data_IF_440175867942
#
_entry.id   IF_440175867942
#
_cell.length_a   1.000
_cell.length_b   1.000
_cell.length_c   1.000
_cell.angle_alpha   90.00
_cell.angle_beta   90.00
_cell.angle_gamma   90.00
#
_symmetry.space_group_name_H-M   'P 1'
#
loop_
_entity.id
_entity.type
_entity.pdbx_description
1 polymer ?
#
# COMPACT_ATOMS: atom_id res chain seq x y z
N UNK A 1 -17.13 17.16 30.70
CA UNK A 1 -17.07 16.78 29.13
C UNK A 1 -16.20 16.50 27.88
N UNK A 2 -15.64 15.13 28.55
CA UNK A 2 -14.69 14.66 27.57
C UNK A 2 -14.93 14.50 26.48
N UNK A 3 -14.27 15.02 25.40
CA UNK A 3 -14.76 14.82 23.66
C UNK A 3 -14.07 13.48 23.50
N UNK A 4 -14.81 12.29 22.93
CA UNK A 4 -14.34 11.53 22.48
C UNK A 4 -14.01 11.45 21.10
N UNK A 5 -13.16 11.58 20.99
CA UNK A 5 -11.40 11.27 19.87
C UNK A 5 -11.70 10.18 19.12
N UNK A 6 -12.96 10.10 18.54
CA UNK A 6 -12.86 8.64 17.65
C UNK A 6 -11.24 8.69 17.37
N UNK A 7 -10.10 7.68 17.47
CA UNK A 7 -9.36 7.07 16.90
C UNK A 7 -9.48 6.17 15.62
N UNK A 8 -9.42 7.03 15.03
CA UNK A 8 -9.54 6.63 13.65
C UNK A 8 -7.93 5.33 14.03
N UNK A 9 -7.76 4.20 13.48
CA UNK A 9 -6.68 3.91 13.71
C UNK A 9 -5.89 4.54 12.56
N UNK A 10 -4.43 4.41 13.19
CA UNK A 10 -3.31 4.88 12.21
C UNK A 10 -3.70 4.25 10.68
N UNK A 11 -3.64 5.06 9.87
CA UNK A 11 -3.15 4.37 8.82
C UNK A 11 -2.33 3.26 8.26
N UNK A 12 -1.91 1.74 8.56
CA UNK A 12 -0.89 1.50 9.21
C UNK A 12 -0.01 1.60 7.83
N UNK A 13 0.76 2.42 7.79
CA UNK A 13 1.54 3.04 6.74
C UNK A 13 2.49 1.93 7.03
N UNK A 14 2.59 0.78 6.74
CA UNK A 14 3.01 -0.44 6.22
C UNK A 14 4.54 0.07 5.29
N UNK A 15 5.18 0.75 6.40
CA UNK A 15 7.10 1.07 5.55
C UNK A 15 7.26 -0.51 4.81
N UNK A 16 7.97 -0.02 3.95
CA UNK A 16 8.04 -1.50 2.90
C UNK A 16 8.97 -2.72 3.85
N UNK A 17 9.35 -2.31 5.09
CA UNK A 17 9.72 -3.53 6.10
C UNK A 17 8.80 -4.42 6.24
N UNK A 18 7.45 -3.88 7.08
CA UNK A 18 6.40 -4.77 6.27
C UNK A 18 5.50 -5.89 5.33
N UNK A 19 6.36 -5.34 4.31
CA UNK A 19 5.64 -5.57 3.08
C UNK A 19 6.67 -6.92 2.38
N UNK A 20 7.50 -6.60 2.83
CA UNK A 20 8.65 -7.84 2.59
C UNK A 20 7.61 -9.80 3.59
N UNK A 21 6.95 -8.92 4.53
CA UNK A 21 6.49 -10.01 5.06
C UNK A 21 5.50 -10.99 4.54
N UNK A 22 4.92 -10.19 3.83
CA UNK A 22 4.11 -10.70 2.61
C UNK A 22 4.28 -11.59 1.60
N UNK A 23 4.84 -12.26 1.73
CA UNK A 23 5.37 -13.40 0.75
C UNK A 23 5.46 -13.78 -0.93
N UNK A 24 5.34 -12.40 -1.10
CA UNK A 24 4.87 -12.21 -2.62
C UNK A 24 4.59 -10.86 -3.07
N UNK A 25 4.29 -9.64 -2.19
CA UNK A 25 3.88 -8.61 -3.07
C UNK A 25 5.15 -7.80 -3.06
N UNK A 26 5.98 -8.15 -2.90
CA UNK A 26 7.53 -7.28 -2.63
C UNK A 26 8.48 -7.91 -4.11
N UNK A 27 8.20 -9.36 -4.52
CA UNK A 27 8.54 -9.75 -5.72
C UNK A 27 7.65 -9.27 -6.76
N UNK A 28 6.79 -8.97 -6.97
CA UNK A 28 5.38 -8.69 -7.99
C UNK A 28 6.41 -6.97 -7.89
N UNK A 29 6.53 -6.04 -7.21
CA UNK A 29 7.30 -5.04 -6.94
C UNK A 29 7.82 -4.48 -7.69
N UNK A 30 9.07 -5.61 -7.27
CA UNK A 30 10.75 -5.18 -8.37
C UNK A 30 10.49 -5.91 -9.73
N UNK A 31 9.44 -6.80 -9.76
CA UNK A 31 9.10 -6.55 -11.22
C UNK A 31 8.66 -5.92 -12.25
N UNK A 32 7.63 -5.07 -11.21
CA UNK A 32 7.02 -3.90 -11.78
C UNK A 32 7.67 -2.65 -12.09
N UNK A 33 8.74 -2.22 -11.13
CA UNK A 33 9.71 -1.65 -10.94
C UNK A 33 10.68 -1.73 -12.06
N UNK A 34 10.89 -2.88 -13.05
CA UNK A 34 12.00 -3.46 -13.90
C UNK A 34 11.36 -2.58 -15.12
N UNK A 35 9.84 -3.34 -15.59
CA UNK A 35 8.65 -2.96 -16.35
C UNK A 35 8.48 -1.81 -16.35
N UNK A 36 8.83 -0.95 -15.21
CA UNK A 36 7.79 0.25 -15.33
C UNK A 36 9.68 1.18 -14.33
N UNK A 37 10.49 1.40 -15.36
CA UNK A 37 11.87 2.21 -14.77
C UNK A 37 11.14 3.78 -14.05
N UNK A 38 10.45 4.24 -14.92
CA UNK A 38 9.94 5.77 -14.56
C UNK A 38 9.16 5.79 -13.62
N UNK A 39 8.83 4.50 -12.51
CA UNK A 39 7.77 4.59 -11.45
C UNK A 39 8.51 4.54 -9.96
N UNK A 40 8.49 5.05 -9.52
CA UNK A 40 9.13 5.50 -7.92
C UNK A 40 8.42 5.02 -7.12
N UNK A 41 7.31 5.18 -6.79
CA UNK A 41 6.10 4.09 -5.71
C UNK A 41 4.87 3.15 -6.26
N UNK A 42 4.87 2.01 -5.80
CA UNK A 42 3.19 1.52 -5.98
C UNK A 42 2.68 1.07 -5.02
N UNK A 43 1.42 1.36 -4.96
CA UNK A 43 0.19 1.62 -4.75
C UNK A 43 -0.56 -0.09 -4.54
N UNK A 44 -0.39 -1.20 -3.41
CA UNK A 44 -0.94 -2.21 -3.77
C UNK A 44 -2.19 -2.74 -2.58
N UNK A 45 -3.14 -2.88 -2.44
CA UNK A 45 -4.33 -3.03 -2.04
C UNK A 45 -4.52 -4.09 -1.15
N UNK A 46 -4.96 -4.61 -0.68
CA UNK A 46 -4.78 -6.13 0.29
C UNK A 46 -5.53 -7.21 -0.25
N UNK A 47 -6.38 -7.23 -1.56
CA UNK A 47 -6.92 -7.66 -2.10
C UNK A 47 -5.80 -8.22 -3.50
N UNK A 48 -4.36 -7.74 -3.32
CA UNK A 48 -3.46 -7.69 -4.48
C UNK A 48 -3.11 -6.92 -5.74
N UNK A 49 -3.96 -6.18 -5.67
CA UNK A 49 -4.14 -5.17 -7.08
C UNK A 49 -3.11 -3.90 -6.71
N UNK A 50 -2.63 -3.56 -7.47
CA UNK A 50 -1.57 -2.30 -7.65
C UNK A 50 -2.10 -1.03 -8.55
N UNK A 51 -2.18 0.04 -8.10
CA UNK A 51 -1.65 0.75 -8.54
C UNK A 51 -0.62 2.07 -8.52
N UNK A 52 -0.75 2.99 -9.38
CA UNK A 52 0.48 4.03 -9.62
C UNK A 52 0.39 5.41 -9.01
N UNK A 53 -1.19 5.58 -8.55
CA UNK A 53 -1.53 6.80 -7.84
C UNK A 53 -2.33 6.21 -6.60
N UNK A 54 -1.80 7.08 -5.27
CA UNK A 54 -2.47 6.38 -3.29
C UNK A 54 -3.69 6.83 -3.96
N UNK A 55 -4.39 7.63 -4.55
CA UNK A 55 -6.01 8.12 -4.59
C UNK A 55 -6.74 7.35 -4.97
N UNK A 56 -6.25 6.40 -6.00
CA UNK A 56 -6.44 5.39 -6.84
C UNK A 56 -7.42 4.15 -5.96
N UNK A 57 -5.70 3.75 -5.34
CA UNK A 57 -5.69 2.80 -4.32
C UNK A 57 -6.86 2.87 -3.21
N UNK A 58 -6.69 4.00 -2.64
CA UNK A 58 -7.40 4.30 -1.71
C UNK A 58 -8.81 4.02 -2.03
N UNK A 59 -8.86 4.52 -3.59
CA UNK A 59 -10.50 4.65 -4.06
C UNK A 59 -11.31 3.18 -3.52
N UNK A 60 -10.16 2.36 -4.32
CA UNK A 60 -10.27 0.99 -4.29
C UNK A 60 -10.35 0.26 -3.20
N UNK A 61 -9.91 0.36 -2.19
CA UNK A 61 -10.37 -0.29 -1.02
C UNK A 61 -11.10 0.33 -0.23
N UNK A 62 -11.93 1.51 -0.43
CA UNK A 62 -13.22 1.68 0.29
C UNK A 62 -14.25 0.35 0.05
N UNK A 63 -13.82 -0.08 -1.12
CA UNK A 63 -14.90 -1.38 -1.51
C UNK A 63 -14.32 -2.86 -0.80
N UNK A 64 -13.12 -2.59 -0.16
CA UNK A 64 -13.07 -3.71 0.25
C UNK A 64 -12.78 -3.98 1.86
N UNK A 65 -13.00 -4.94 2.16
CA UNK A 65 -13.27 -5.41 3.67
C UNK A 65 -12.03 -4.62 5.01
N UNK A 66 -11.18 -5.15 3.90
CA UNK A 66 -9.75 -4.46 4.63
C UNK A 66 -9.54 -3.30 3.84
N UNK A 67 -9.25 -2.32 4.17
CA UNK A 67 -8.75 -1.09 3.47
C UNK A 67 -7.44 -0.33 3.27
N UNK A 68 -6.66 -1.29 4.01
CA UNK A 68 -5.17 -1.24 3.90
C UNK A 68 -4.47 -1.00 2.79
N UNK A 69 -3.55 -0.02 2.51
CA UNK A 69 -2.90 0.50 1.13
C UNK A 69 -1.39 0.64 1.49
N UNK A 70 -0.89 -0.45 0.92
CA UNK A 70 0.68 -0.70 1.03
C UNK A 70 1.27 -0.10 0.22
N UNK A 71 2.11 0.56 0.57
CA UNK A 71 3.16 1.67 -0.72
C UNK A 71 4.23 0.87 -0.43
N UNK A 72 4.68 0.83 -1.64
CA UNK A 72 6.48 0.47 -2.20
C UNK A 72 7.16 1.15 -2.60
N UNK A 73 7.72 1.74 -2.15
CA UNK A 73 8.94 2.71 -3.14
C UNK A 73 10.08 1.95 -3.63
N UNK A 74 10.47 1.87 -4.72
CA UNK A 74 11.54 1.99 -5.50
C UNK A 74 13.23 1.43 -4.41
N UNK A 75 12.84 2.43 -3.66
CA UNK A 75 14.34 2.70 -2.73
C UNK A 75 14.12 1.38 -1.84
N UNK A 76 12.71 0.64 -1.85
CA UNK A 76 12.84 -0.41 -0.67
C UNK A 76 12.33 -1.35 -1.05
N UNK A 77 12.87 -1.95 -1.95
CA UNK A 77 12.68 -3.27 -3.01
C UNK A 77 13.84 -3.46 -2.88
#
# INVERSE_FOLDING_TARGET
MAKTQKKRPPAVEATAEAVATTTGIGEKAAELFADHPGIDEFHFTTDGTVFFLRVNAINHSKGLENKDVITIKRQEV
#
